data_IF_887828553923
#
_entry.id   IF_887828553923
#
_cell.length_a   1.000
_cell.length_b   1.000
_cell.length_c   1.000
_cell.angle_alpha   90.00
_cell.angle_beta   90.00
_cell.angle_gamma   90.00
#
_symmetry.space_group_name_H-M   'P 1'
#
loop_
_entity.id
_entity.type
_entity.pdbx_description
1 polymer ?
#
# COMPACT_ATOMS: atom_id res chain seq x y z
N UNK A 1 -63.19 -42.09 -29.37
CA UNK A 1 -62.51 -40.69 -30.05
C UNK A 1 -62.06 -40.13 -28.96
N UNK A 2 -60.67 -39.82 -28.97
CA UNK A 2 -59.73 -39.10 -28.00
C UNK A 2 -59.72 -37.72 -28.08
N UNK A 3 -60.45 -36.80 -27.75
CA UNK A 3 -60.21 -35.72 -27.43
C UNK A 3 -59.15 -35.02 -26.30
N UNK A 4 -58.07 -34.60 -27.17
CA UNK A 4 -57.06 -33.55 -27.19
C UNK A 4 -57.14 -32.49 -26.37
N UNK A 5 -56.96 -32.24 -25.23
CA UNK A 5 -56.87 -30.75 -24.76
C UNK A 5 -55.86 -30.28 -24.90
N UNK A 6 -55.45 -28.96 -25.49
CA UNK A 6 -54.05 -28.72 -25.52
C UNK A 6 -54.22 -27.53 -23.97
N UNK A 7 -52.71 -28.00 -23.17
CA UNK A 7 -52.32 -27.35 -22.27
C UNK A 7 -51.91 -25.80 -22.62
N UNK A 8 -53.06 -24.74 -22.26
CA UNK A 8 -52.50 -23.49 -22.47
C UNK A 8 -51.61 -23.03 -22.19
N UNK A 9 -50.32 -22.96 -22.06
CA UNK A 9 -48.70 -22.38 -21.99
C UNK A 9 -49.32 -20.91 -21.40
N UNK A 10 -49.47 -20.32 -20.33
CA UNK A 10 -50.12 -19.21 -20.21
C UNK A 10 -48.46 -18.82 -19.42
N UNK A 11 -47.55 -18.40 -20.24
CA UNK A 11 -46.42 -17.61 -19.51
C UNK A 11 -46.79 -16.24 -18.77
N UNK A 12 -46.15 -16.36 -17.64
CA UNK A 12 -46.45 -15.18 -16.73
C UNK A 12 -46.00 -14.02 -17.20
N UNK A 13 -46.36 -13.22 -18.15
CA UNK A 13 -45.60 -11.75 -18.35
C UNK A 13 -44.73 -11.15 -17.27
N UNK A 14 -45.66 -11.19 -16.12
CA UNK A 14 -45.41 -10.77 -14.94
C UNK A 14 -44.06 -11.31 -14.13
N UNK A 15 -43.81 -12.53 -14.06
CA UNK A 15 -42.65 -12.74 -13.38
C UNK A 15 -41.48 -12.64 -14.73
N UNK A 16 -41.66 -12.31 -15.89
CA UNK A 16 -40.44 -12.33 -16.72
C UNK A 16 -40.17 -10.86 -16.76
N UNK A 17 -41.12 -10.01 -16.06
CA UNK A 17 -40.67 -8.22 -16.00
C UNK A 17 -40.07 -8.24 -14.61
N UNK A 18 -40.64 -8.95 -13.86
CA UNK A 18 -40.03 -9.28 -12.25
C UNK A 18 -38.37 -9.79 -12.26
N UNK A 19 -38.13 -10.74 -13.15
CA UNK A 19 -37.00 -10.96 -13.61
C UNK A 19 -35.65 -10.18 -14.39
N UNK A 20 -36.37 -9.36 -15.06
CA UNK A 20 -35.33 -8.63 -16.11
C UNK A 20 -35.57 -7.34 -15.23
N UNK A 21 -36.26 -6.85 -14.11
CA UNK A 21 -35.86 -5.85 -13.02
C UNK A 21 -34.77 -6.47 -12.01
N UNK A 22 -35.38 -7.62 -11.86
CA UNK A 22 -33.82 -8.18 -10.44
C UNK A 22 -32.43 -7.80 -11.26
N UNK A 23 -32.70 -8.72 -12.62
CA UNK A 23 -31.37 -8.29 -13.52
C UNK A 23 -30.57 -7.12 -13.38
N UNK A 24 -31.50 -6.05 -13.77
CA UNK A 24 -31.57 -4.62 -13.76
C UNK A 24 -30.31 -4.19 -12.76
N UNK A 25 -30.86 -4.49 -11.65
CA UNK A 25 -30.35 -3.74 -10.55
C UNK A 25 -29.29 -5.26 -10.14
N UNK A 26 -28.78 -6.10 -10.31
CA UNK A 26 -28.04 -6.76 -10.35
C UNK A 26 -26.62 -6.14 -11.04
N UNK A 27 -27.22 -5.80 -12.77
CA UNK A 27 -26.15 -5.24 -12.98
C UNK A 27 -25.86 -3.79 -12.93
N UNK A 28 -26.42 -3.57 -12.17
CA UNK A 28 -26.24 -1.87 -11.56
C UNK A 28 -25.41 -1.72 -10.48
N UNK A 29 -25.03 -2.47 -10.05
CA UNK A 29 -23.85 -2.54 -8.97
C UNK A 29 -22.54 -1.61 -9.48
N UNK A 30 -22.61 -0.72 -9.71
CA UNK A 30 -21.10 0.51 -9.76
C UNK A 30 -21.23 -0.12 -8.65
N UNK A 31 -19.82 -0.51 -7.53
CA UNK A 31 -19.59 -0.02 -6.67
C UNK A 31 -18.60 1.01 -7.01
N UNK A 32 -19.79 2.38 -5.96
CA UNK A 32 -18.89 3.91 -5.75
C UNK A 32 -18.10 3.29 -4.62
N UNK A 33 -16.82 2.78 -5.23
CA UNK A 33 -15.84 2.96 -3.95
C UNK A 33 -15.60 4.10 -4.48
N UNK A 34 -15.34 5.32 -3.55
CA UNK A 34 -14.67 6.39 -3.87
C UNK A 34 -12.90 6.10 -4.33
N UNK A 35 -12.58 6.27 -4.87
CA UNK A 35 -10.70 6.42 -5.25
C UNK A 35 -10.00 6.10 -4.32
N UNK A 36 -9.67 5.45 -3.59
CA UNK A 36 -8.76 5.04 -2.72
C UNK A 36 -8.05 6.59 -2.27
N UNK A 37 -8.45 6.63 -1.44
CA UNK A 37 -7.71 8.19 -0.83
C UNK A 37 -6.58 7.97 -0.51
N UNK A 38 -5.57 8.94 -0.28
CA UNK A 38 -4.26 8.68 -0.33
C UNK A 38 -3.51 8.09 1.13
N UNK A 39 -4.79 8.31 2.08
CA UNK A 39 -4.32 7.60 3.25
C UNK A 39 -4.21 5.25 3.05
N UNK A 40 -5.92 4.87 2.54
CA UNK A 40 -5.75 3.99 1.81
C UNK A 40 -4.96 3.40 1.19
N UNK A 41 -4.35 4.34 0.36
CA UNK A 41 -3.01 4.00 -0.59
C UNK A 41 -1.92 3.36 0.15
N UNK A 42 -1.40 4.70 0.78
CA UNK A 42 -0.53 4.56 2.05
C UNK A 42 -0.45 2.96 2.81
N UNK A 43 -1.55 2.84 3.02
CA UNK A 43 -2.15 1.79 4.26
C UNK A 43 -1.36 0.41 2.99
N UNK A 44 -1.99 0.32 1.97
CA UNK A 44 -1.91 -0.73 1.60
C UNK A 44 -0.38 -1.21 0.87
N UNK A 45 0.38 0.21 0.23
CA UNK A 45 1.70 0.35 0.34
C UNK A 45 2.61 -0.73 1.47
N UNK A 46 2.41 0.13 2.71
CA UNK A 46 2.83 -0.51 3.62
C UNK A 46 2.58 -1.62 3.73
N UNK A 47 1.79 -2.63 3.96
CA UNK A 47 1.39 -3.84 4.26
C UNK A 47 2.04 -4.46 2.79
N UNK A 48 2.27 -4.01 1.71
CA UNK A 48 2.99 -4.58 0.52
C UNK A 48 4.40 -4.58 0.94
N UNK A 49 5.36 -3.35 1.10
CA UNK A 49 6.74 -3.15 2.04
C UNK A 49 6.75 -4.53 2.81
N UNK A 50 6.16 -4.73 4.03
CA UNK A 50 6.16 -5.96 4.93
C UNK A 50 6.12 -7.25 4.17
N UNK A 51 5.20 -7.24 3.22
CA UNK A 51 5.00 -8.83 2.83
C UNK A 51 6.37 -9.05 2.24
N UNK A 52 6.46 -8.16 1.07
CA UNK A 52 7.81 -8.33 -0.51
C UNK A 52 8.90 -8.54 0.49
N UNK A 53 9.50 -7.18 1.35
CA UNK A 53 10.20 -6.88 1.88
C UNK A 53 10.96 -7.55 3.47
N UNK A 54 9.67 -7.27 4.29
CA UNK A 54 10.25 -7.78 5.43
C UNK A 54 10.23 -6.78 6.03
N UNK A 55 10.12 -5.05 5.74
CA UNK A 55 9.85 -4.41 6.57
C UNK A 55 8.95 -4.09 7.64
N UNK A 56 8.47 -3.97 8.92
CA UNK A 56 8.30 -4.35 9.99
C UNK A 56 7.23 -2.78 10.45
N UNK A 57 8.38 -2.10 10.31
CA UNK A 57 7.76 -0.30 10.38
C UNK A 57 8.18 0.68 9.43
N UNK A 58 6.90 1.55 9.31
CA UNK A 58 7.16 2.30 8.44
C UNK A 58 6.54 3.54 8.93
N UNK A 59 7.67 4.58 9.61
CA UNK A 59 7.46 6.07 10.06
C UNK A 59 7.21 6.84 9.21
N UNK A 60 6.18 7.82 9.11
CA UNK A 60 6.33 8.91 9.13
C UNK A 60 6.30 10.62 9.29
N UNK A 61 7.27 11.23 9.28
CA UNK A 61 7.88 12.59 10.00
C UNK A 61 6.98 13.72 9.10
N UNK A 62 6.55 14.93 9.60
CA UNK A 62 6.63 14.65 11.87
C UNK A 62 5.84 13.70 11.94
N UNK A 63 5.99 12.99 13.42
CA UNK A 63 4.85 12.36 13.68
C UNK A 63 4.00 13.23 14.49
N UNK A 64 2.90 13.42 13.80
CA UNK A 64 1.63 13.78 14.12
C UNK A 64 0.59 12.59 14.61
N UNK A 65 0.66 12.68 15.94
CA UNK A 65 -0.40 12.01 17.09
C UNK A 65 -1.74 11.90 16.51
N UNK A 66 -2.50 12.96 15.70
CA UNK A 66 -3.49 12.66 15.01
C UNK A 66 -3.21 12.75 13.75
N UNK A 67 -3.28 11.98 12.94
CA UNK A 67 -3.22 12.08 11.39
C UNK A 67 -4.59 12.49 10.94
N UNK A 68 -4.89 13.67 10.13
CA UNK A 68 -6.67 14.17 10.09
C UNK A 68 -6.76 14.57 8.95
N UNK A 69 -8.07 14.79 8.54
CA UNK A 69 -8.38 15.62 7.45
C UNK A 69 -7.78 17.53 6.88
N UNK A 70 -7.10 17.66 7.86
CA UNK A 70 -6.85 18.96 7.43
C UNK A 70 -5.71 19.30 6.56
N UNK A 71 -5.94 20.21 5.57
CA UNK A 71 -4.99 20.27 3.83
C UNK A 71 -3.61 20.31 4.47
N UNK A 72 -2.82 20.38 5.83
CA UNK A 72 -1.43 20.13 5.86
C UNK A 72 -1.27 19.00 6.54
N UNK A 73 -2.34 18.14 7.10
CA UNK A 73 -1.93 16.62 6.90
C UNK A 73 -2.21 15.53 5.65
N UNK A 74 -3.00 16.24 4.75
CA UNK A 74 -3.24 15.53 3.95
C UNK A 74 -2.14 15.61 2.66
N UNK A 75 -1.40 17.22 3.01
CA UNK A 75 0.51 16.71 2.35
C UNK A 75 1.00 16.10 2.84
N UNK A 76 1.22 15.52 4.21
CA UNK A 76 1.94 14.64 4.79
C UNK A 76 1.83 13.24 4.42
N UNK A 77 0.22 12.87 4.17
CA UNK A 77 0.42 11.26 4.23
C UNK A 77 0.96 11.48 2.42
N UNK A 78 0.31 12.67 1.55
CA UNK A 78 0.93 12.35 0.38
C UNK A 78 2.68 11.96 -0.24
N UNK A 79 3.31 13.04 0.66
CA UNK A 79 4.75 13.14 0.82
C UNK A 79 5.16 11.42 1.53
N UNK A 80 5.02 11.39 2.53
CA UNK A 80 5.10 9.64 3.05
C UNK A 80 4.37 8.69 2.32
N UNK A 81 3.41 8.66 1.66
CA UNK A 81 2.85 7.77 0.31
C UNK A 81 4.46 7.79 -0.68
N UNK A 82 4.52 8.88 -1.18
CA UNK A 82 5.83 9.06 -2.27
C UNK A 82 6.79 8.46 -1.83
N UNK A 83 7.46 8.69 -0.29
CA UNK A 83 8.77 8.37 0.29
C UNK A 83 8.80 6.53 0.13
N UNK A 84 7.29 6.44 0.46
CA UNK A 84 7.44 4.87 0.87
C UNK A 84 7.21 4.14 -0.70
N UNK A 85 6.63 5.01 -2.04
CA UNK A 85 6.68 4.18 -3.42
C UNK A 85 8.12 4.26 -3.46
N UNK A 86 9.18 5.34 -3.16
CA UNK A 86 10.49 5.47 -3.54
C UNK A 86 11.17 4.60 -3.31
N UNK A 87 11.09 4.32 -1.92
CA UNK A 87 12.01 3.00 -1.13
C UNK A 87 11.68 1.74 -1.48
N UNK A 88 10.29 1.27 -2.18
CA UNK A 88 9.44 0.45 -2.52
C UNK A 88 10.42 -0.08 -4.05
N UNK A 89 10.62 0.85 -4.55
CA UNK A 89 10.91 1.11 -5.72
C UNK A 89 12.82 0.89 -6.13
N UNK A 90 13.36 1.48 -4.85
CA UNK A 90 14.72 1.02 -4.47
C UNK A 90 15.01 -0.28 -4.30
N UNK A 91 14.35 -0.99 -3.37
CA UNK A 91 13.97 -2.36 -2.72
C UNK A 91 13.81 -2.82 -3.79
N UNK A 92 13.37 -3.25 -5.02
CA UNK A 92 13.16 -3.17 -6.02
C UNK A 92 14.66 -3.69 -6.96
N UNK A 93 15.44 -3.15 -6.91
CA UNK A 93 16.62 -2.72 -7.85
C UNK A 93 17.78 -3.26 -6.65
N UNK A 94 17.67 -3.81 -5.57
CA UNK A 94 18.89 -3.70 -4.69
C UNK A 94 18.50 -5.70 -4.18
N UNK A 95 20.17 -6.56 -4.23
CA UNK A 95 20.03 -7.81 -3.83
C UNK A 95 19.57 -7.91 -2.06
N UNK A 96 18.40 -8.48 -1.66
CA UNK A 96 18.29 -8.83 -0.08
C UNK A 96 18.88 -7.47 0.91
N UNK A 97 18.25 -6.58 1.27
CA UNK A 97 18.55 -5.75 2.09
C UNK A 97 18.01 -6.15 3.48
N UNK A 98 18.12 -6.63 4.68
CA UNK A 98 17.50 -6.33 6.38
C UNK A 98 17.50 -5.50 6.53
N UNK A 99 16.21 -4.92 6.04
CA UNK A 99 15.78 -3.42 6.74
C UNK A 99 14.68 -3.47 7.14
N UNK A 100 14.66 -3.62 8.47
CA UNK A 100 13.46 -3.67 9.53
C UNK A 100 12.66 -2.53 9.82
N UNK A 101 12.84 -1.14 9.50
CA UNK A 101 12.43 -0.06 9.94
C UNK A 101 12.91 1.08 9.35
N UNK A 102 11.84 1.94 8.50
CA UNK A 102 12.15 3.20 8.12
C UNK A 102 11.12 3.94 8.52
N UNK A 103 11.75 5.57 8.51
CA UNK A 103 11.25 6.70 8.12
C UNK A 103 11.15 7.90 7.51
N UNK A 104 10.24 7.95 6.36
CA UNK A 104 9.91 9.12 5.85
C UNK A 104 9.94 10.53 6.36
N UNK A 105 11.20 10.99 6.04
CA UNK A 105 11.04 12.47 6.82
C UNK A 105 11.53 13.23 5.65
N UNK A 106 11.77 14.57 6.12
CA UNK A 106 12.30 16.09 5.12
C UNK A 106 13.80 16.13 5.27
N UNK A 107 14.06 15.08 6.71
CA UNK A 107 15.25 14.75 6.65
C UNK A 107 16.27 13.83 6.09
N UNK A 108 17.65 14.36 5.62
CA UNK A 108 18.67 13.66 5.25
C UNK A 108 18.39 12.08 5.18
N UNK A 109 19.23 11.67 4.31
CA UNK A 109 19.53 9.55 4.25
C UNK A 109 20.41 9.47 5.36
N UNK A 110 19.96 8.80 6.35
CA UNK A 110 20.16 8.56 7.86
C UNK A 110 20.15 7.20 8.61
N UNK A 111 20.76 6.87 9.04
CA UNK A 111 20.25 5.73 9.88
C UNK A 111 20.20 6.01 11.07
N UNK A 112 18.92 5.59 11.67
CA UNK A 112 18.22 5.73 13.26
C UNK A 112 18.89 4.32 14.02
N UNK A 113 20.17 4.10 14.22
CA UNK A 113 21.31 3.10 14.67
C UNK A 113 21.06 1.83 13.37
N UNK A 114 21.51 0.63 13.32
CA UNK A 114 21.43 -0.10 12.48
C UNK A 114 19.72 -0.87 11.59
N UNK A 115 19.16 -0.93 12.33
CA UNK A 115 18.00 -1.56 12.32
C UNK A 115 16.77 -0.36 11.11
N UNK A 116 17.05 1.15 11.34
CA UNK A 116 16.21 1.87 10.92
C UNK A 116 16.94 2.99 10.14
N UNK A 117 16.03 3.44 8.92
CA UNK A 117 16.23 3.96 7.82
C UNK A 117 15.91 5.13 7.47
N UNK A 118 16.33 6.47 7.50
CA UNK A 118 15.51 7.94 7.18
C UNK A 118 15.37 8.10 5.64
N UNK A 119 14.32 8.38 4.99
CA UNK A 119 14.34 8.65 3.49
C UNK A 119 13.45 10.06 3.51
N UNK A 120 14.31 10.93 2.50
CA UNK A 120 13.68 12.40 2.24
C UNK A 120 12.55 11.38 0.68
N UNK A 121 11.40 11.70 1.35
CA UNK A 121 10.33 11.81 0.17
C UNK A 121 10.76 12.07 -1.32
N UNK A 122 11.58 13.62 -1.44
CA UNK A 122 12.00 13.74 -2.46
C UNK A 122 13.43 13.32 -2.70
N UNK A 123 14.13 12.19 -2.38
CA UNK A 123 15.08 12.30 -2.68
C UNK A 123 14.95 11.30 -4.10
N UNK A 124 16.69 11.52 -4.87
CA UNK A 124 16.66 11.00 -6.13
C UNK A 124 16.52 9.59 -6.05
N UNK A 125 15.86 8.59 -6.97
CA UNK A 125 16.50 6.71 -6.56
C UNK A 125 17.24 6.38 -7.16
N UNK A 126 18.41 7.25 -7.81
CA UNK A 126 19.24 6.57 -7.58
C UNK A 126 20.34 6.87 -6.53
N UNK A 127 20.19 7.50 -5.86
CA UNK A 127 21.26 7.96 -4.02
C UNK A 127 20.02 7.08 -3.51
N UNK A 128 19.17 6.96 -3.24
CA UNK A 128 18.24 5.93 -2.65
C UNK A 128 18.77 4.29 -2.75
N UNK A 129 18.89 4.16 -4.07
CA UNK A 129 19.44 2.93 -4.42
C UNK A 129 21.58 2.53 -3.91
N UNK A 130 21.59 3.99 -4.10
CA UNK A 130 23.36 3.52 -3.64
C UNK A 130 23.39 3.50 -2.41
N UNK A 131 22.47 4.16 -1.34
CA UNK A 131 22.40 4.54 -0.09
C UNK A 131 21.98 2.92 0.54
N UNK A 132 21.23 2.49 -0.07
CA UNK A 132 21.34 1.05 0.79
C UNK A 132 22.25 -0.16 0.07
N UNK A 133 22.44 -0.06 -0.91
CA UNK A 133 23.60 -0.87 -1.23
C UNK A 133 24.80 -0.76 -0.71
N UNK A 134 25.35 0.64 -0.25
CA UNK A 134 26.34 0.60 0.58
C UNK A 134 26.42 0.40 2.00
N UNK A 135 25.33 0.19 2.29
CA UNK A 135 24.92 -0.35 4.05
C UNK A 135 25.82 -1.55 4.77
N UNK A 136 26.51 -1.05 5.75
CA UNK A 136 27.04 -2.39 6.69
C UNK A 136 26.63 -3.95 6.51
N UNK A 137 27.28 -4.35 6.27
CA UNK A 137 26.85 -6.10 6.39
C UNK A 137 26.91 -6.41 7.90
N UNK A 138 25.88 -7.26 8.56
CA UNK A 138 25.46 -7.50 9.71
C UNK A 138 26.71 -8.27 10.78
N UNK A 139 27.65 -8.70 9.69
CA UNK A 139 28.90 -9.12 10.19
C UNK A 139 29.52 -8.43 10.73
N UNK A 140 29.96 -7.08 9.58
CA UNK A 140 30.49 -6.09 10.44
C UNK A 140 30.27 -5.53 11.42
N UNK A 141 28.80 -5.08 11.32
CA UNK A 141 27.82 -4.44 12.62
C UNK A 141 28.19 -5.31 14.05
N UNK A 142 28.49 -6.58 13.85
CA UNK A 142 28.73 -7.50 15.19
C UNK A 142 30.32 -6.91 15.31
N UNK A 143 30.90 -6.63 14.62
CA UNK A 143 32.46 -6.72 14.57
C UNK A 143 32.29 -5.29 15.59
N UNK A 144 31.90 -4.36 14.61
CA UNK A 144 31.78 -3.01 15.37
C UNK A 144 31.49 -3.10 16.63
N UNK A 145 29.89 -3.83 17.23
CA UNK A 145 29.44 -3.64 18.51
C UNK A 145 30.33 -4.14 19.68
N UNK A 146 31.38 -5.65 19.21
CA UNK A 146 32.14 -5.95 19.99
C UNK A 146 33.77 -5.13 19.97
N UNK A 147 34.00 -4.17 19.37
CA UNK A 147 34.79 -3.05 19.42
C UNK A 147 34.20 -2.10 20.77
N UNK A 148 33.34 -1.89 20.50
CA UNK A 148 32.77 -0.64 22.09
C UNK A 148 32.04 -1.15 22.91
N UNK A 149 31.69 -2.57 23.19
CA UNK A 149 31.27 -3.22 24.32
C UNK A 149 32.47 -3.16 25.39
#
# INVERSE_FOLDING_TARGET
MTIFFPVEQRTNSLSIFLLGIILFFLSSSESFASPPNKFNQLVLAKNSLEKKFGVRSVECFPFKEDIGFTEDQIQFIEQCYTGVQLFASALDKISKVEIFSIGISPRFLKTGGFNTILIPWDAPLKEVVSFLGEKISKANQKIFLEEIS
#
